data_IF_244347346659
#
_entry.id   IF_244347346659
#
_cell.length_a   1.000
_cell.length_b   1.000
_cell.length_c   1.000
_cell.angle_alpha   90.00
_cell.angle_beta   90.00
_cell.angle_gamma   90.00
#
_symmetry.space_group_name_H-M   'P 1'
#
loop_
_entity.id
_entity.type
_entity.pdbx_description
1 polymer ?
#
# COMPACT_ATOMS: atom_id res chain seq x y z
N UNK A 1 -8.13 4.35 12.20
CA UNK A 1 -7.72 3.56 11.12
C UNK A 1 -6.85 2.79 10.39
N UNK A 2 -6.56 1.18 10.47
CA UNK A 2 -5.19 0.75 10.53
C UNK A 2 -4.26 1.60 9.60
N UNK A 3 -4.98 1.99 8.01
CA UNK A 3 -4.22 2.25 6.66
C UNK A 3 -3.59 3.20 7.68
N UNK A 4 -4.13 4.26 8.00
CA UNK A 4 -3.40 6.32 8.64
C UNK A 4 -2.73 5.25 9.13
N UNK A 5 -2.54 5.11 10.13
CA UNK A 5 -1.30 4.98 11.19
C UNK A 5 -0.59 4.04 10.89
N UNK A 6 -0.58 2.47 10.15
CA UNK A 6 0.35 1.33 10.46
C UNK A 6 0.24 1.14 8.89
N UNK A 7 0.07 2.04 7.95
CA UNK A 7 -0.05 1.74 6.50
C UNK A 7 0.09 2.91 5.27
N UNK A 8 -0.74 3.11 4.44
CA UNK A 8 -0.37 3.79 2.98
C UNK A 8 -0.96 5.16 3.30
N UNK A 9 -2.03 5.82 3.79
CA UNK A 9 -2.83 6.34 3.83
C UNK A 9 -4.32 6.48 2.61
N UNK A 10 -4.37 5.15 2.58
CA UNK A 10 -4.78 4.84 1.28
C UNK A 10 -6.49 4.71 1.20
N UNK A 11 -7.22 4.88 2.33
CA UNK A 11 -8.40 5.02 2.82
C UNK A 11 -9.16 6.27 2.63
N UNK A 12 -9.80 6.42 2.03
CA UNK A 12 -10.65 7.31 2.70
C UNK A 12 -11.78 7.52 3.31
N UNK A 13 -12.28 8.08 3.85
CA UNK A 13 -14.09 7.84 4.66
C UNK A 13 -14.38 8.79 4.59
N UNK A 14 -16.00 8.43 4.23
CA UNK A 14 -16.96 9.62 3.75
C UNK A 14 -17.42 10.53 5.29
N UNK A 15 -17.14 11.51 5.33
CA UNK A 15 -17.88 12.11 6.70
C UNK A 15 -19.30 11.94 6.80
N UNK A 16 -19.99 11.54 6.20
CA UNK A 16 -21.12 11.58 6.61
C UNK A 16 -22.21 10.47 6.46
N UNK A 17 -21.30 9.74 5.91
CA UNK A 17 -22.31 8.11 5.97
C UNK A 17 -21.42 7.23 6.03
N UNK A 18 -19.82 7.31 6.60
CA UNK A 18 -18.62 6.48 7.11
C UNK A 18 -18.44 5.50 6.17
N UNK A 19 -18.37 5.55 5.38
CA UNK A 19 -18.16 4.45 4.00
C UNK A 19 -16.24 4.54 3.87
N UNK A 20 -16.08 3.70 3.43
CA UNK A 20 -14.55 3.59 3.46
C UNK A 20 -14.32 3.26 2.17
N UNK A 21 -13.38 3.98 1.51
CA UNK A 21 -13.28 3.78 -0.23
C UNK A 21 -11.82 3.89 -0.18
N UNK A 22 -10.73 2.92 -0.99
CA UNK A 22 -9.78 2.43 -1.14
C UNK A 22 -9.62 3.00 -2.22
N UNK A 23 -8.12 3.89 -2.11
CA UNK A 23 -7.48 4.57 -3.56
C UNK A 23 -6.51 3.79 -4.18
N UNK A 24 -6.13 4.33 -5.43
CA UNK A 24 -5.01 3.91 -6.15
C UNK A 24 -3.86 4.03 -4.80
N UNK A 25 -3.86 4.21 -4.31
CA UNK A 25 -2.49 4.74 -3.45
C UNK A 25 -2.25 3.22 -2.34
N UNK A 26 -2.95 2.32 -2.51
CA UNK A 26 -3.18 1.02 -1.84
C UNK A 26 -2.25 0.05 -2.45
N UNK A 27 -1.03 -0.64 -1.22
CA UNK A 27 -0.42 -0.75 -2.18
C UNK A 27 -0.54 -2.74 -1.72
N UNK A 28 -1.89 -2.80 -1.28
CA UNK A 28 -2.35 -4.27 -1.18
C UNK A 28 -1.57 -5.11 -0.16
N UNK A 29 -0.84 -4.27 0.89
CA UNK A 29 -0.68 -5.33 2.30
C UNK A 29 -1.48 -5.84 3.49
N UNK A 30 -2.85 -6.03 3.01
CA UNK A 30 -3.66 -6.70 3.71
C UNK A 30 -4.17 -6.29 5.16
N UNK A 31 -3.64 -5.05 5.63
CA UNK A 31 -3.76 -4.99 6.94
C UNK A 31 -4.93 -4.36 7.61
N UNK A 32 -5.79 -3.99 6.27
CA UNK A 32 -7.35 -3.29 6.72
C UNK A 32 -8.57 -4.57 6.76
N UNK A 33 -7.93 -5.53 5.86
CA UNK A 33 -8.87 -7.03 6.03
C UNK A 33 -8.94 -8.13 7.24
N UNK A 34 -7.69 -7.82 7.39
CA UNK A 34 -7.08 -8.35 9.05
C UNK A 34 -8.08 -7.84 10.32
N UNK A 35 -8.07 -6.59 9.97
CA UNK A 35 -8.51 -6.06 11.26
C UNK A 35 -10.21 -5.19 10.78
N UNK A 36 -10.98 -5.96 9.66
CA UNK A 36 -12.20 -5.57 9.45
C UNK A 36 -13.13 -6.74 10.54
N UNK A 37 -13.90 -6.13 11.14
CA UNK A 37 -14.56 -7.08 12.43
C UNK A 37 -15.64 -7.85 11.80
N UNK A 38 -15.73 -7.44 10.14
CA UNK A 38 -17.14 -8.37 9.33
C UNK A 38 -16.23 -8.98 8.39
N UNK A 39 -16.34 -10.44 8.94
CA UNK A 39 -15.73 -11.34 7.76
C UNK A 39 -16.41 -11.06 6.50
N UNK A 40 -15.42 -11.28 5.66
CA UNK A 40 -15.60 -11.13 4.28
C UNK A 40 -15.79 -9.77 3.56
N UNK A 41 -15.91 -8.86 4.23
CA UNK A 41 -16.32 -7.15 3.96
C UNK A 41 -15.20 -6.43 2.98
N UNK A 42 -13.75 -7.25 3.11
CA UNK A 42 -12.40 -6.68 2.13
C UNK A 42 -11.85 -7.52 1.59
N UNK A 43 -12.30 -7.66 0.42
CA UNK A 43 -11.52 -8.69 -0.91
C UNK A 43 -10.49 -8.16 -1.11
N UNK A 44 -9.37 -8.85 -0.97
CA UNK A 44 -8.11 -8.75 -1.75
C UNK A 44 -7.86 -9.31 -3.61
N UNK A 45 -8.44 -7.68 -4.56
CA UNK A 45 -8.29 -8.51 -5.63
C UNK A 45 -7.22 -8.10 -6.50
N UNK A 46 -6.76 -8.90 -7.66
CA UNK A 46 -6.14 -8.14 -8.67
C UNK A 46 -5.43 -6.79 -9.05
N UNK A 47 -4.68 -6.28 -8.77
CA UNK A 47 -4.40 -4.85 -9.57
C UNK A 47 -4.30 -5.18 -10.73
N UNK A 48 -5.24 -4.03 -11.31
CA UNK A 48 -5.45 -3.88 -12.51
C UNK A 48 -4.38 -2.86 -13.59
N UNK A 49 -3.63 -2.29 -12.77
CA UNK A 49 -2.17 -1.09 -13.14
C UNK A 49 -1.64 -1.98 -12.32
N UNK A 50 -0.05 -1.45 -13.08
CA UNK A 50 1.53 -1.32 -12.60
C UNK A 50 1.42 -1.07 -11.09
N UNK A 51 2.39 -1.97 -10.70
CA UNK A 51 2.66 -1.54 -9.49
C UNK A 51 3.88 -0.90 -9.71
N UNK A 52 4.00 0.28 -8.86
CA UNK A 52 5.62 1.04 -8.68
C UNK A 52 5.58 1.22 -7.14
N UNK A 53 6.78 0.91 -6.57
CA UNK A 53 6.78 1.03 -4.96
C UNK A 53 7.43 2.55 -4.48
N UNK A 54 6.44 3.03 -3.85
CA UNK A 54 7.04 4.22 -3.12
C UNK A 54 8.50 4.10 -2.26
N UNK A 55 9.74 4.38 -2.70
CA UNK A 55 10.87 4.42 -2.16
C UNK A 55 11.57 5.94 -1.30
N UNK A 56 10.44 7.00 -1.27
CA UNK A 56 10.81 7.87 -0.48
C UNK A 56 11.43 9.08 -1.53
N UNK A 57 11.88 10.16 -0.87
CA UNK A 57 12.27 11.46 -1.36
C UNK A 57 14.02 10.96 -1.81
N UNK A 58 14.57 10.15 -1.40
CA UNK A 58 16.02 9.94 -1.48
C UNK A 58 16.43 8.96 -2.60
N UNK A 59 16.87 9.22 -3.93
CA UNK A 59 17.27 8.94 -5.06
C UNK A 59 18.27 7.88 -4.57
N UNK A 60 18.38 7.00 -4.67
CA UNK A 60 19.19 5.27 -4.04
C UNK A 60 20.34 6.12 -5.40
N UNK A 61 21.42 6.55 -4.75
CA UNK A 61 22.91 7.14 -5.48
C UNK A 61 23.07 5.54 -5.77
N UNK A 62 22.70 5.10 -6.92
CA UNK A 62 23.60 3.77 -7.61
C UNK A 62 24.63 4.42 -7.84
N UNK A 63 25.95 3.99 -7.11
CA UNK A 63 27.00 4.03 -7.30
C UNK A 63 27.33 2.64 -8.22
N UNK A 64 27.27 2.94 -9.54
CA UNK A 64 27.67 2.08 -10.71
C UNK A 64 28.97 1.97 -10.34
N UNK A 65 29.13 0.60 -9.69
CA UNK A 65 30.39 -0.41 -8.98
C UNK A 65 30.81 -1.21 -10.13
N UNK A 66 31.66 -0.97 -11.26
CA UNK A 66 32.40 -2.17 -12.24
C UNK A 66 32.95 -3.45 -10.89
N UNK A 67 32.53 -3.54 -10.10
CA UNK A 67 33.28 -4.63 -8.80
C UNK A 67 31.86 -4.56 -7.71
N UNK A 68 31.14 -5.45 -7.44
CA UNK A 68 31.65 -7.28 -7.42
C UNK A 68 30.66 -7.97 -8.00
N UNK A 69 31.00 -8.85 -8.74
CA UNK A 69 32.14 -10.42 -8.08
C UNK A 69 30.99 -10.95 -7.98
N UNK A 70 31.40 -12.35 -8.59
CA UNK A 70 30.19 -13.35 -8.43
C UNK A 70 30.15 -14.07 -7.05
N UNK A 71 28.67 -14.07 -6.49
CA UNK A 71 27.62 -15.18 -6.36
C UNK A 71 26.39 -15.12 -6.47
#
# INVERSE_FOLDING_TARGET
>A
MVCNDSGYQAITFDSVTHKAHVTDNCTGCNLCASVCPIIDCIEMIPRTTPFAPKRGPFPLKISTSSQLGEY
#
